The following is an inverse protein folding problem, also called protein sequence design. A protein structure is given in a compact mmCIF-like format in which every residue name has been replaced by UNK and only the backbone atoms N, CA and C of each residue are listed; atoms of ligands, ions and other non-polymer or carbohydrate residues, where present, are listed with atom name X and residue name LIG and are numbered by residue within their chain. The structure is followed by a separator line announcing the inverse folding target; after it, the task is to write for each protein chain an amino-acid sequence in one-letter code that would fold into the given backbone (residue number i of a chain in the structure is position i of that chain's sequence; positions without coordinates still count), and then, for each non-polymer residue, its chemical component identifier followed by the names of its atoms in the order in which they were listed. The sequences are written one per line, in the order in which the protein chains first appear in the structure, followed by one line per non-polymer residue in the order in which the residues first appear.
data_IF_198330448459
#
_entry.id   IF_198330448459
#
_cell.length_a   1.000
_cell.length_b   1.000
_cell.length_c   1.000
_cell.angle_alpha   90.00
_cell.angle_beta   90.00
_cell.angle_gamma   90.00
#
_symmetry.space_group_name_H-M   'P 1'
#
loop_
_entity.id
_entity.type
_entity.pdbx_description
1 polymer ?
#
# COMPACT_ATOMS: atom_id res chain seq x y z
N UNK A 1 -2.70 -6.17 16.14
CA UNK A 1 -1.59 -6.05 14.77
C UNK A 1 -0.89 -7.70 14.23
N UNK A 2 -0.89 -7.93 13.03
CA UNK A 2 -0.30 -8.87 12.46
C UNK A 2 1.18 -8.61 12.95
N UNK A 3 1.95 -9.79 13.67
CA UNK A 3 3.26 -10.04 14.01
C UNK A 3 4.47 -9.65 12.54
N UNK A 4 3.80 -10.08 11.20
CA UNK A 4 4.96 -10.06 10.08
C UNK A 4 4.75 -8.84 9.69
N UNK A 5 3.67 -7.95 9.30
CA UNK A 5 3.67 -6.85 8.85
C UNK A 5 4.36 -5.44 9.64
N UNK A 6 3.70 -5.72 11.20
CA UNK A 6 4.80 -5.52 11.75
C UNK A 6 6.06 -4.80 11.98
N UNK A 7 6.62 -6.41 11.95
CA UNK A 7 7.67 -6.44 11.41
C UNK A 7 8.70 -5.47 10.48
N UNK A 8 7.75 -5.51 9.15
CA UNK A 8 8.71 -4.92 7.96
C UNK A 8 8.00 -3.32 8.27
N UNK A 9 7.11 -3.30 8.88
CA UNK A 9 6.65 -1.29 9.06
C UNK A 9 8.05 -0.77 10.05
N UNK A 10 8.46 -1.81 10.65
CA UNK A 10 9.49 -1.16 12.05
C UNK A 10 10.87 -1.63 11.63
N UNK A 11 11.39 -2.10 10.34
CA UNK A 11 12.03 -2.02 9.41
C UNK A 11 12.15 -1.26 8.29
N UNK A 12 11.28 -0.75 8.24
CA UNK A 12 11.56 0.81 7.22
C UNK A 12 11.22 2.02 7.88
N UNK A 13 10.53 1.99 9.29
CA UNK A 13 10.81 3.15 10.31
C UNK A 13 12.21 3.49 10.60
N UNK A 14 13.09 2.41 10.55
CA UNK A 14 14.31 2.11 11.11
C UNK A 14 15.10 2.92 9.68
N UNK A 15 14.85 2.19 8.35
CA UNK A 15 15.32 2.40 7.59
C UNK A 15 15.06 3.25 6.86
N UNK A 16 13.87 4.56 6.99
CA UNK A 16 13.64 5.41 6.34
C UNK A 16 12.84 6.37 7.19
N UNK A 17 12.96 7.25 8.69
CA UNK A 17 12.30 7.44 9.98
C UNK A 17 11.88 8.66 9.39
N UNK A 18 12.30 9.62 7.84
CA UNK A 18 11.80 10.64 7.60
C UNK A 18 10.34 10.86 6.75
N UNK A 19 10.04 9.46 6.72
CA UNK A 19 8.67 9.06 6.11
C UNK A 19 7.67 8.50 7.31
N UNK A 20 8.08 9.03 8.46
CA UNK A 20 7.38 8.21 9.42
C UNK A 20 5.89 8.43 9.95
N UNK A 21 5.34 9.74 9.10
CA UNK A 21 3.85 9.64 8.64
C UNK A 21 2.98 8.43 7.91
N UNK A 22 3.82 8.31 6.90
CA UNK A 22 3.52 6.72 6.25
C UNK A 22 3.72 5.62 6.78
N UNK A 23 4.44 5.59 8.03
CA UNK A 23 4.34 4.12 8.95
C UNK A 23 3.64 4.41 10.08
N UNK A 24 3.11 5.86 10.36
CA UNK A 24 2.31 6.01 11.00
C UNK A 24 0.86 5.53 10.53
N UNK A 25 0.60 5.95 9.40
CA UNK A 25 -0.78 5.42 8.95
C UNK A 25 -0.97 4.06 8.67
N UNK A 26 0.27 3.54 8.07
CA UNK A 26 0.04 2.12 8.14
C UNK A 26 -0.10 0.73 9.97
N UNK A 27 0.54 1.51 10.47
CA UNK A 27 0.00 1.39 11.95
C UNK A 27 -1.00 1.14 12.38
N UNK A 28 -1.94 3.11 11.89
CA UNK A 28 -3.96 2.76 12.13
C UNK A 28 -4.41 1.94 11.66
N UNK A 29 -4.19 1.86 9.92
CA UNK A 29 -4.45 0.90 9.34
C UNK A 29 -4.63 -0.82 9.93
N UNK A 30 -3.37 -0.65 10.73
CA UNK A 30 -3.43 -2.33 10.88
C UNK A 30 -3.39 -2.56 11.95
N UNK A 31 -4.10 -1.72 12.89
CA UNK A 31 -4.64 -1.43 14.51
C UNK A 31 -6.08 -1.74 14.25
N UNK A 32 -6.15 -2.58 15.47
CA UNK A 32 -8.06 -3.03 16.06
C UNK A 32 -9.06 -2.38 16.34
N UNK A 33 -9.85 -2.65 15.65
CA UNK A 33 -11.47 -2.34 15.71
C UNK A 33 -11.93 -1.96 17.15
N UNK A 34 -11.91 -0.16 17.79
CA UNK A 34 -11.84 0.10 18.84
C UNK A 34 -13.60 0.13 19.48
N UNK A 35 -14.54 0.16 18.25
CA UNK A 35 -15.78 -0.32 18.21
C UNK A 35 -16.25 -1.42 17.33
N UNK A 36 -16.31 -2.86 17.57
CA UNK A 36 -16.47 -3.41 17.01
C UNK A 36 -18.39 -3.91 16.44
N UNK A 37 -19.65 -2.94 17.08
CA UNK A 37 -21.19 -3.02 17.23
C UNK A 37 -21.20 -2.15 16.26
N UNK A 38 -20.49 -1.79 15.34
CA UNK A 38 -21.00 -0.59 14.08
C UNK A 38 -21.89 -1.51 13.49
N UNK A 39 -23.22 -1.11 13.30
CA UNK A 39 -24.00 -1.76 12.46
C UNK A 39 -23.70 -1.74 10.84
N UNK A 40 -22.76 -1.13 10.54
CA UNK A 40 -22.56 -1.09 9.37
C UNK A 40 -21.99 -2.25 8.72
N UNK A 41 -20.96 -2.81 9.67
CA UNK A 41 -20.27 -3.84 9.48
C UNK A 41 -20.57 -5.39 9.04
N UNK A 42 -22.32 -5.52 9.13
CA UNK A 42 -23.02 -6.52 9.12
C UNK A 42 -22.95 -7.02 7.57
N UNK A 43 -22.53 -6.00 6.26
CA UNK A 43 -22.06 -6.38 5.01
C UNK A 43 -20.97 -7.27 5.09
N UNK A 44 -20.16 -7.72 6.36
CA UNK A 44 -18.85 -8.29 6.28
C UNK A 44 -19.10 -9.28 6.39
N UNK A 45 -20.32 -9.91 7.09
CA UNK A 45 -21.18 -11.36 6.42
C UNK A 45 -21.47 -11.83 5.78
N UNK A 46 -21.88 -10.86 4.79
CA UNK A 46 -22.48 -11.20 3.54
C UNK A 46 -20.74 -11.51 2.45
N UNK A 47 -20.24 -10.78 2.93
CA UNK A 47 -18.86 -10.97 1.74
C UNK A 47 -18.36 -11.93 2.14
N UNK A 48 -17.82 -11.96 3.48
CA UNK A 48 -17.02 -13.02 4.10
C UNK A 48 -17.95 -14.69 3.92
N UNK A 49 -19.16 -14.52 3.72
CA UNK A 49 -19.74 -15.61 3.70
C UNK A 49 -19.27 -17.36 2.47
N UNK A 50 -18.62 -16.36 1.41
CA UNK A 50 -18.14 -17.78 0.24
C UNK A 50 -16.84 -17.73 0.35
N UNK A 51 -16.46 -17.59 2.07
CA UNK A 51 -15.02 -17.67 1.88
C UNK A 51 -14.58 -18.92 3.34
N UNK A 52 -15.85 -20.32 3.00
CA UNK A 52 -16.16 -21.24 4.14
C UNK A 52 -14.94 -21.59 4.83
N UNK A 53 -13.93 -21.85 4.83
CA UNK A 53 -12.57 -21.88 5.48
C UNK A 53 -12.19 -20.39 6.34
N UNK A 54 -12.73 -19.42 5.98
CA UNK A 54 -11.32 -18.49 6.79
C UNK A 54 -12.71 -17.22 6.73
N UNK A 55 -13.80 -17.47 7.02
CA UNK A 55 -15.02 -17.06 7.25
C UNK A 55 -14.32 -15.57 8.05
N UNK A 56 -14.07 -16.23 9.48
CA UNK A 56 -13.66 -15.56 10.51
C UNK A 56 -12.90 -14.48 10.48
N UNK A 57 -11.80 -14.72 9.94
CA UNK A 57 -10.33 -13.70 9.05
C UNK A 57 -10.94 -13.12 8.57
N UNK A 58 -11.55 -12.80 7.16
CA UNK A 58 -12.66 -12.20 6.23
C UNK A 58 -12.99 -11.12 6.60
N UNK A 59 -14.04 -12.04 7.74
CA UNK A 59 -14.91 -10.88 8.57
C UNK A 59 -13.76 -9.78 8.72
N UNK A 60 -13.13 -10.07 9.87
CA UNK A 60 -12.35 -9.10 10.59
C UNK A 60 -11.87 -8.37 9.60
N UNK A 61 -10.64 -8.57 8.76
CA UNK A 61 -9.84 -7.74 7.88
C UNK A 61 -11.15 -6.75 6.78
N UNK A 62 -12.52 -7.43 6.98
CA UNK A 62 -13.82 -6.45 6.01
C UNK A 62 -13.75 -5.48 6.36
N UNK A 63 -14.17 -5.16 7.75
CA UNK A 63 -14.19 -4.42 9.28
C UNK A 63 -13.23 -3.95 9.13
N UNK A 64 -11.55 -4.29 9.71
CA UNK A 64 -10.75 -3.10 9.21
C UNK A 64 -10.76 -2.38 7.90
N UNK A 65 -10.85 -3.18 6.56
CA UNK A 65 -11.16 -2.45 5.80
C UNK A 65 -12.18 -1.31 5.61
N UNK A 66 -12.88 -1.43 5.49
CA UNK A 66 -14.17 -0.57 5.95
C UNK A 66 -13.95 0.19 7.07
N UNK A 67 -13.58 -0.26 8.23
CA UNK A 67 -12.64 1.29 9.19
C UNK A 67 -11.59 2.45 8.50
N UNK A 68 -11.08 1.63 7.82
CA UNK A 68 -9.77 2.29 7.06
C UNK A 68 -10.58 3.12 5.91
N UNK A 69 -11.00 2.60 4.60
CA UNK A 69 -12.06 3.01 3.85
C UNK A 69 -12.87 4.66 4.12
N UNK A 70 -13.04 4.27 5.38
CA UNK A 70 -14.13 5.43 6.04
C UNK A 70 -12.93 6.86 6.39
N UNK A 71 -12.16 6.10 7.31
CA UNK A 71 -11.12 7.20 7.38
C UNK A 71 -11.04 7.86 6.03
N UNK A 72 -9.91 7.40 5.13
CA UNK A 72 -9.55 7.88 4.16
C UNK A 72 -10.41 8.50 3.01
N UNK A 73 -11.85 8.04 2.89
CA UNK A 73 -13.03 8.67 2.02
C UNK A 73 -13.40 9.46 2.55
N UNK A 74 -13.77 9.59 3.71
CA UNK A 74 -15.30 10.44 4.44
C UNK A 74 -13.86 11.77 4.69
N UNK A 75 -14.66 12.90 4.75
CA UNK A 75 -14.34 14.54 5.82
C UNK A 75 -14.97 15.39 5.84
N UNK A 76 -15.49 15.32 7.21
CA UNK A 76 -16.51 15.85 7.73
C UNK A 76 -16.51 17.54 6.99
N UNK A 77 -17.85 18.29 6.88
CA UNK A 77 -17.94 18.93 5.96
C UNK A 77 -17.46 20.21 7.42
N UNK A 78 -16.07 20.69 7.31
CA UNK A 78 -16.11 21.88 8.67
C UNK A 78 -16.37 22.99 7.82
N UNK A 79 -17.34 23.70 7.90
CA UNK A 79 -17.68 24.73 7.84
C UNK A 79 -16.27 25.83 8.22
N UNK A 80 -16.02 26.64 7.07
CA UNK A 80 -14.75 27.50 7.00
C UNK A 80 -14.26 28.42 7.93
N UNK A 81 -14.96 28.28 9.05
CA UNK A 81 -15.21 28.82 10.24
C UNK A 81 -14.42 28.57 11.88
N UNK A 82 -14.12 27.52 11.56
CA UNK A 82 -13.12 26.51 12.95
C UNK A 82 -11.85 26.27 12.42
N UNK A 83 -11.04 27.29 11.78
CA UNK A 83 -9.48 26.83 11.93
C UNK A 83 -9.06 27.18 13.03
N UNK A 84 -8.85 26.63 14.27
CA UNK A 84 -8.36 26.87 15.24
C UNK A 84 -7.86 25.46 16.23
N UNK A 85 -6.76 25.03 16.12
CA UNK A 85 -5.45 24.14 16.55
C UNK A 85 -5.99 22.84 15.64
N UNK A 86 -5.22 22.72 14.91
CA UNK A 86 -3.01 22.08 15.13
C UNK A 86 -3.23 21.02 16.21
N UNK A 87 -2.82 20.27 14.84
CA UNK A 87 -2.28 18.45 15.12
C UNK A 87 -1.53 18.67 13.67
N UNK A 88 -0.16 18.62 13.29
CA UNK A 88 0.65 18.27 11.99
C UNK A 88 0.04 16.93 11.41
N UNK A 89 -1.09 15.99 11.66
CA UNK A 89 -1.32 15.02 11.12
C UNK A 89 -2.62 15.44 10.27
N UNK A 90 -3.13 16.78 10.11
CA UNK A 90 -3.97 17.19 8.77
C UNK A 90 -4.22 17.32 8.00
N UNK A 91 -2.48 17.41 7.20
CA UNK A 91 -2.71 17.68 5.70
C UNK A 91 -2.33 16.93 4.70
N UNK A 92 -2.37 15.59 4.89
CA UNK A 92 -2.73 14.44 3.90
C UNK A 92 -3.79 14.55 3.23
N UNK A 93 -3.54 15.02 1.78
CA UNK A 93 -4.99 15.10 1.30
C UNK A 93 -5.66 13.48 1.09
N UNK A 94 -7.18 13.39 1.05
CA UNK A 94 -7.44 12.19 0.62
C UNK A 94 -7.31 11.11 -0.31
N UNK A 95 -6.70 11.56 -1.57
CA UNK A 95 -6.26 11.09 -2.68
C UNK A 95 -5.00 10.57 -2.17
N UNK A 96 -4.05 11.22 -1.52
CA UNK A 96 -2.47 10.98 -1.04
C UNK A 96 -3.23 9.49 -0.02
N UNK A 97 -4.07 9.90 1.12
CA UNK A 97 -4.42 8.88 1.94
C UNK A 97 -5.28 7.01 1.45
N UNK A 98 -5.59 7.45 0.12
CA UNK A 98 -6.20 6.06 -0.42
C UNK A 98 -5.29 5.67 -1.23
N UNK A 99 -4.27 6.32 -1.80
CA UNK A 99 -2.85 5.58 -2.51
C UNK A 99 -2.30 4.79 -1.53
N UNK A 100 -1.87 5.76 -0.01
CA UNK A 100 -1.41 4.85 1.10
C UNK A 100 -1.89 3.55 1.33
N UNK A 101 -3.12 3.70 1.17
CA UNK A 101 -4.08 2.27 1.90
C UNK A 101 -3.99 1.61 0.64
N UNK A 102 -3.98 1.49 -0.20
CA UNK A 102 -3.83 0.56 -1.75
C UNK A 102 -2.30 0.01 -1.47
N UNK A 103 -1.12 0.86 -1.09
CA UNK A 103 -0.09 0.18 -0.54
C UNK A 103 0.06 -0.60 0.30
N UNK A 104 -0.98 -0.21 1.50
CA UNK A 104 -1.11 -1.28 2.47
C UNK A 104 -1.52 -2.26 2.38
N UNK A 105 -2.64 -2.04 1.01
CA UNK A 105 -2.98 -3.60 1.03
C UNK A 105 -2.40 -4.25 0.27
N UNK A 106 -1.58 -3.94 -0.91
CA UNK A 106 -0.46 -4.92 -1.25
C UNK A 106 0.22 -5.63 -0.72
N UNK A 107 0.69 -5.00 0.65
CA UNK A 107 1.51 -6.00 1.52
C UNK A 107 0.92 -6.79 2.62
N UNK A 108 -0.17 -6.18 2.75
CA UNK A 108 -0.98 -6.80 3.33
C UNK A 108 -1.61 -8.56 2.82
N UNK A 109 -2.07 -7.92 1.34
CA UNK A 109 -2.33 -9.63 0.11
C UNK A 109 -1.14 -10.06 0.38
N UNK A 110 0.15 -9.36 0.33
CA UNK A 110 1.10 -10.40 -0.05
C UNK A 110 1.53 -11.31 0.86
N UNK A 111 1.37 -11.50 2.31
CA UNK A 111 1.67 -11.78 3.54
C UNK A 111 0.29 -12.92 3.72
N UNK A 112 -0.84 -12.37 3.63
CA UNK A 112 -2.10 -12.81 4.21
C UNK A 112 -2.80 -13.81 2.82
N UNK A 113 -2.57 -13.17 1.39
CA UNK A 113 -2.55 -13.92 0.46
C UNK A 113 -4.61 -14.12 0.95
N UNK A 114 -4.89 -12.67 0.40
CA UNK A 114 -6.19 -11.90 0.29
C UNK A 114 -6.68 -11.91 -1.25
N UNK A 115 -7.86 -12.40 -1.73
CA UNK A 115 -7.93 -12.79 -3.00
C UNK A 115 -8.25 -10.99 -3.54
N UNK A 116 -7.94 -10.19 -4.32
CA UNK A 116 -8.29 -9.10 -5.15
C UNK A 116 -10.29 -8.87 -5.24
N UNK A 117 -10.51 -10.16 -5.80
CA UNK A 117 -11.98 -9.59 -5.66
C UNK A 117 -12.65 -9.87 -4.51
N UNK A 118 -12.13 -10.02 -3.46
CA UNK A 118 -12.61 -9.81 -2.02
C UNK A 118 -12.42 -8.44 -1.34
N UNK A 119 -11.47 -7.90 -1.64
CA UNK A 119 -11.41 -6.18 -1.50
C UNK A 119 -12.20 -5.32 -2.38
N UNK A 120 -12.38 -5.71 -3.60
CA UNK A 120 -13.38 -5.13 -4.44
C UNK A 120 -14.65 -5.26 -3.75
N UNK A 121 -15.04 -6.18 -3.19
CA UNK A 121 -16.62 -6.34 -2.83
C UNK A 121 -16.72 -5.54 -1.38
N UNK A 122 -15.25 -5.25 -0.72
CA UNK A 122 -15.52 -4.28 0.44
C UNK A 122 -15.37 -3.08 -0.01
N UNK A 123 -14.48 -2.58 -1.15
CA UNK A 123 -14.37 -1.51 -2.09
C UNK A 123 -16.06 -1.01 -2.58
N UNK A 124 -16.62 -1.94 -3.06
CA UNK A 124 -18.13 -1.62 -3.65
C UNK A 124 -19.15 -1.54 -2.40
N UNK A 125 -18.68 -2.14 -1.08
CA UNK A 125 -19.70 -2.20 0.17
C UNK A 125 -19.50 -0.88 0.38
N UNK A 126 -18.49 -0.22 0.91
CA UNK A 126 -17.93 1.01 1.13
C UNK A 126 -18.86 2.17 0.15
N UNK A 127 -18.63 1.96 -1.12
CA UNK A 127 -19.54 3.47 -1.98
C UNK A 127 -20.87 2.72 -1.81
N UNK A 128 -21.34 1.82 -1.58
CA UNK A 128 -22.89 1.68 -1.51
C UNK A 128 -23.34 2.26 0.71
N UNK A 129 -22.70 2.26 1.33
CA UNK A 129 -22.68 2.61 2.64
C UNK A 129 -22.78 4.19 2.49
N UNK A 130 -21.96 4.99 1.57
CA UNK A 130 -21.92 6.26 1.50
C UNK A 130 -23.30 6.81 1.30
N UNK A 131 -24.02 6.34 0.44
CA UNK A 131 -25.19 6.55 -0.12
C UNK A 131 -26.62 7.01 1.16
N UNK A 132 -25.86 6.19 2.57
CA UNK A 132 -26.95 6.31 3.82
C UNK A 132 -26.47 7.34 4.43
N UNK A 133 -25.16 8.36 4.22
CA UNK A 133 -24.77 9.54 5.18
C UNK A 133 -25.03 10.60 4.75
N UNK A 134 -25.69 11.07 3.41
CA UNK A 134 -26.29 12.30 2.90
C UNK A 134 -25.32 13.34 2.74
N UNK A 135 -25.14 14.33 2.87
CA UNK A 135 -24.56 15.49 3.12
C UNK A 135 -24.10 16.07 3.88
N UNK A 136 -23.93 15.52 5.44
CA UNK A 136 -23.13 15.14 6.17
C UNK A 136 -21.90 15.09 6.32
N UNK A 137 -21.03 14.48 5.22
CA UNK A 137 -19.35 14.19 4.70
C UNK A 137 -19.73 14.22 3.71
N UNK A 138 -18.44 14.97 3.20
CA UNK A 138 -17.76 15.09 1.90
C UNK A 138 -17.19 13.42 1.55
N UNK A 139 -17.46 12.99 0.88
CA UNK A 139 -16.52 11.39 0.22
C UNK A 139 -16.63 11.73 -0.93
N UNK A 140 -15.07 11.24 -0.64
CA UNK A 140 -14.01 11.10 -1.72
C UNK A 140 -14.06 9.88 -2.35
N UNK A 141 -14.41 9.51 -3.07
CA UNK A 141 -14.11 7.87 -3.81
C UNK A 141 -12.44 7.35 -3.58
N UNK A 142 -12.17 6.36 -2.78
CA UNK A 142 -11.09 5.34 -2.93
C UNK A 142 -11.52 4.65 -4.01
N UNK A 143 -10.29 4.75 -4.97
CA UNK A 143 -10.10 3.52 -5.76
C UNK A 143 -9.56 2.01 -5.45
N UNK A 144 -10.00 1.43 -5.34
CA UNK A 144 -9.25 -0.20 -5.18
C UNK A 144 -8.00 -0.31 -6.70
N UNK A 145 -6.62 -0.26 -6.32
CA UNK A 145 -5.83 -0.30 -7.61
C UNK A 145 -5.37 -1.82 -6.81
N UNK A 146 -5.02 -3.06 -7.34
CA UNK A 146 -4.68 -4.24 -7.23
C UNK A 146 -2.97 -3.73 -8.07
N UNK A 147 -2.42 -3.66 -6.90
CA UNK A 147 -0.33 -3.54 -7.43
C UNK A 147 -0.24 -4.71 -8.56
N UNK A 148 -0.58 -5.64 -7.82
CA UNK A 148 -0.08 -6.68 -8.01
C UNK A 148 -0.31 -7.17 -9.76
N UNK A 149 -1.77 -6.70 -9.82
CA UNK A 149 -2.54 -6.90 -11.27
C UNK A 149 -2.21 -5.78 -12.03
N UNK A 150 -1.93 -5.00 -11.90
CA UNK A 150 -1.83 -3.65 -12.74
C UNK A 150 -0.10 -3.27 -12.68
N UNK A 151 0.52 -3.22 -11.81
CA UNK A 151 1.90 -3.79 -12.50
C UNK A 151 2.75 -4.38 -12.34
N UNK A 152 4.02 -4.19 -13.04
CA UNK A 152 5.17 -5.18 -13.21
C UNK A 152 5.83 -4.83 -11.62
N UNK A 153 6.85 -5.76 -11.29
CA UNK A 153 7.90 -5.14 -10.05
C UNK A 153 6.96 -4.43 -9.33
N UNK A 154 5.86 -4.59 -8.63
CA UNK A 154 5.30 -3.84 -7.46
C UNK A 154 6.33 -2.77 -6.65
N UNK A 155 6.90 -3.88 -5.91
CA UNK A 155 7.64 -3.68 -4.37
C UNK A 155 8.44 -2.74 -4.84
N UNK A 156 9.30 -2.67 -6.40
CA UNK A 156 10.14 -1.85 -6.41
C UNK A 156 9.87 -0.33 -6.80
N UNK A 157 8.58 -0.21 -7.68
CA UNK A 157 7.81 0.74 -7.93
C UNK A 157 7.26 1.31 -6.89
N UNK A 158 6.15 1.00 -5.80
CA UNK A 158 6.19 1.58 -4.86
C UNK A 158 6.82 2.33 -4.45
N UNK A 159 8.01 1.66 -4.10
CA UNK A 159 9.16 2.57 -3.23
C UNK A 159 9.79 4.17 -4.50
N UNK A 160 9.50 4.13 -5.74
CA UNK A 160 9.73 5.03 -6.22
C UNK A 160 8.28 5.86 -6.15
N UNK A 161 7.46 5.35 -6.39
CA UNK A 161 5.88 6.26 -5.76
C UNK A 161 5.80 7.00 -4.67
N UNK A 162 6.56 6.08 -3.66
CA UNK A 162 6.52 7.16 -2.05
C UNK A 162 7.21 8.00 -2.00
N UNK A 163 8.04 8.09 -3.06
CA UNK A 163 9.26 9.48 -3.31
C UNK A 163 8.33 10.19 -4.19
N UNK A 164 7.66 10.24 -4.97
CA UNK A 164 7.01 11.27 -5.84
C UNK A 164 5.73 11.96 -4.92
N UNK A 165 5.06 10.83 -3.57
CA UNK A 165 3.97 11.42 -2.75
C UNK A 165 4.55 12.21 -1.42
N UNK A 166 5.81 11.99 -2.02
CA UNK A 166 6.40 12.82 -0.34
C UNK A 166 7.89 13.82 -1.13
N UNK A 167 7.53 13.93 -2.57
CA UNK A 167 9.15 15.24 -2.84
C UNK A 167 8.96 16.17 -1.76
N UNK A 168 8.38 17.21 -1.36
CA UNK A 168 8.68 18.17 -0.26
C UNK A 168 8.92 18.17 0.77
N UNK A 169 8.83 16.98 1.08
CA UNK A 169 9.31 16.45 2.94
C UNK A 169 10.51 15.82 2.21
N UNK A 170 10.98 14.96 1.13
CA UNK A 170 12.27 14.48 0.63
C UNK A 170 13.18 16.24 0.80
N UNK A 171 12.67 17.02 -0.13
CA UNK A 171 13.08 18.05 -0.89
C UNK A 171 13.36 18.57 0.44
N UNK A 172 12.64 19.32 1.67
CA UNK A 172 12.88 20.25 3.08
C UNK A 172 13.80 19.13 3.67
N UNK A 173 14.13 18.10 3.57
CA UNK A 173 15.59 17.01 4.19
C UNK A 173 16.63 17.32 3.46
N UNK A 174 16.42 17.36 2.20
CA UNK A 174 17.80 17.34 1.63
C UNK A 174 18.29 18.68 1.48
N UNK A 175 17.68 19.76 1.59
CA UNK A 175 18.04 20.87 1.87
C UNK A 175 18.49 21.61 3.08
N UNK A 176 18.57 20.53 4.11
CA UNK A 176 18.92 20.70 5.20
C UNK A 176 20.28 20.39 6.30
N UNK A 177 20.49 20.63 7.44
CA UNK A 177 22.17 20.10 7.55
C UNK A 177 22.43 19.36 7.54
N UNK A 178 23.59 18.59 7.31
CA UNK A 178 23.76 16.85 7.71
C UNK A 178 23.55 16.22 9.24
N UNK A 179 22.56 15.59 9.10
CA UNK A 179 22.29 14.71 10.10
C UNK A 179 21.77 13.54 10.10
N UNK A 180 21.37 12.35 11.00
CA UNK A 180 21.33 10.91 10.50
C UNK A 180 20.08 10.92 9.09
N UNK A 181 19.00 11.60 9.89
CA UNK A 181 17.86 11.64 9.20
C UNK A 181 18.13 12.15 7.29
N UNK A 182 18.92 13.22 7.47
CA UNK A 182 19.36 13.83 6.34
C UNK A 182 20.51 12.37 5.11
N UNK A 183 21.33 11.94 6.02
CA UNK A 183 21.58 10.59 5.62
C UNK A 183 21.21 9.62 5.04
N UNK A 184 20.08 9.10 5.30
CA UNK A 184 19.00 8.39 5.69
C UNK A 184 18.10 8.85 4.20
N UNK A 185 17.89 9.68 3.94
CA UNK A 185 17.10 10.49 2.92
C UNK A 185 18.07 10.74 1.39
N UNK A 186 19.26 10.86 1.92
CA UNK A 186 19.98 10.86 0.33
C UNK A 186 20.40 9.06 -0.07
N UNK A 187 20.68 8.05 0.74
CA UNK A 187 20.80 6.85 0.93
C UNK A 187 19.39 6.25 -0.34
N UNK A 188 18.39 6.69 0.70
CA UNK A 188 16.79 6.58 -0.42
C UNK A 188 16.90 7.08 -1.66
N UNK A 189 17.36 8.35 -1.74
CA UNK A 189 17.42 8.82 -3.13
C UNK A 189 18.45 8.15 -4.03
N UNK A 190 19.47 7.86 -3.57
CA UNK A 190 20.32 6.53 -4.06
C UNK A 190 19.87 5.25 -4.69
N UNK A 191 18.84 4.79 -4.02
CA UNK A 191 18.33 3.36 -4.07
C UNK A 191 17.25 3.82 -5.01
N UNK A 192 16.38 4.30 -4.73
CA UNK A 192 15.82 4.91 -5.99
C UNK A 192 16.16 4.95 -7.28
N UNK A 193 17.50 6.03 -7.30
CA UNK A 193 17.49 6.36 -8.83
C UNK A 193 18.19 4.40 -9.10
N UNK A 194 18.47 4.06 -8.14
CA UNK A 194 18.98 2.29 -9.01
C UNK A 194 17.94 1.84 -8.99
N UNK A 195 16.87 1.77 -8.65
CA UNK A 195 15.95 1.13 -9.21
C UNK A 195 15.45 1.65 -10.15
N UNK A 196 15.48 2.78 -10.24
CA UNK A 196 15.01 3.43 -11.35
C UNK A 196 15.80 2.95 -12.54
N UNK A 197 16.82 2.92 -12.59
CA UNK A 197 17.96 2.45 -13.56
C UNK A 197 17.38 1.24 -13.80
N UNK A 198 17.16 -0.02 -12.72
CA UNK A 198 17.28 -1.28 -13.15
C UNK A 198 16.26 -1.53 -14.12
N UNK A 199 14.72 -0.83 -13.64
CA UNK A 199 13.20 -1.14 -14.50
C UNK A 199 13.31 -0.57 -15.63
N UNK A 200 13.62 0.80 -15.88
CA UNK A 200 13.89 1.27 -16.78
C UNK A 200 14.43 0.43 -18.04
N UNK A 201 15.85 0.01 -17.67
CA UNK A 201 16.71 -0.52 -18.70
C UNK A 201 15.99 -2.10 -19.00
N UNK A 202 15.01 -2.41 -18.21
CA UNK A 202 14.66 -4.22 -18.12
C UNK A 202 13.33 -4.12 -18.94
N UNK A 203 12.69 -2.83 -19.08
CA UNK A 203 11.21 -2.90 -19.07
C UNK A 203 10.87 -1.56 -20.36
N UNK A 204 11.48 -0.76 -20.10
CA UNK A 204 11.06 0.22 -20.93
C UNK A 204 12.14 0.89 -22.29
N UNK A 205 13.37 0.51 -21.84
CA UNK A 205 13.86 0.76 -22.91
C UNK A 205 13.97 0.04 -24.29
N UNK A 206 13.59 -1.47 -23.80
CA UNK A 206 13.02 -2.48 -24.93
C UNK A 206 12.23 -1.80 -25.78
N UNK A 207 11.49 -2.47 -26.97
CA UNK A 207 10.92 -2.62 -27.90
C UNK A 207 9.55 -2.50 -26.78
N UNK A 208 8.39 -1.71 -26.70
CA UNK A 208 7.53 -1.16 -26.21
C UNK A 208 6.58 -2.44 -26.08
N UNK A 209 6.61 -3.14 -24.94
CA UNK A 209 5.93 -4.27 -24.48
C UNK A 209 4.32 -4.14 -24.88
N UNK A 210 3.75 -5.36 -25.23
CA UNK A 210 2.10 -5.19 -25.16
C UNK A 210 1.57 -5.64 -24.54
N UNK A 211 2.30 -6.24 -23.11
CA UNK A 211 1.88 -6.17 -21.80
C UNK A 211 1.52 -4.86 -20.66
N UNK A 212 0.21 -4.94 -20.39
CA UNK A 212 -0.57 -3.33 -19.48
C UNK A 212 0.48 -3.41 -18.53
N UNK A 213 0.68 -4.09 -17.80
CA UNK A 213 1.66 -4.17 -16.49
C UNK A 213 2.43 -3.66 -16.58
N UNK A 214 3.52 -4.00 -17.84
CA UNK A 214 5.39 -3.00 -17.83
C UNK A 214 4.90 -2.01 -19.24
N UNK A 215 3.11 -1.49 -19.50
CA UNK A 215 2.90 -0.05 -20.03
C UNK A 215 2.41 0.66 -18.62
N UNK A 216 2.28 0.52 -17.96
CA UNK A 216 1.49 1.17 -16.76
C UNK A 216 2.71 1.36 -16.30
N UNK A 217 3.52 0.23 -15.61
CA UNK A 217 4.47 0.74 -14.87
C UNK A 217 6.18 1.66 -15.57
N UNK A 218 5.90 1.62 -17.15
CA UNK A 218 6.62 2.56 -17.56
C UNK A 218 6.23 3.70 -17.93
N UNK A 219 4.56 3.94 -17.05
CA UNK A 219 4.03 5.79 -17.31
C UNK A 219 4.73 6.00 -16.18
N UNK A 220 4.78 5.07 -14.90
CA UNK A 220 4.68 5.67 -13.83
C UNK A 220 6.56 5.63 -13.71
N UNK A 221 7.12 5.43 -14.04
CA UNK A 221 8.39 5.37 -14.69
C UNK A 221 9.31 6.66 -14.69
N UNK A 222 8.19 7.17 -15.79
CA UNK A 222 8.44 8.99 -16.47
C UNK A 222 7.69 9.91 -15.89
N UNK A 223 6.42 9.66 -14.43
CA UNK A 223 5.44 10.19 -14.15
C UNK A 223 7.15 10.60 -12.73
N UNK A 224 7.97 9.41 -11.89
CA UNK A 224 8.86 9.41 -11.04
C UNK A 224 10.08 9.98 -11.59
N UNK A 225 10.87 9.97 -12.98
CA UNK A 225 11.84 10.72 -13.41
C UNK A 225 11.56 12.31 -13.72
N UNK A 226 10.09 12.85 -13.95
CA UNK A 226 10.39 14.13 -14.28
C UNK A 226 10.55 14.55 -12.77
N UNK A 227 9.88 14.56 -11.99
CA UNK A 227 10.33 14.67 -10.66
C UNK A 227 11.36 14.48 -9.62
N UNK A 228 11.99 13.43 -9.83
CA UNK A 228 13.62 13.43 -9.28
C UNK A 228 14.06 14.18 -10.10
N UNK A 229 14.41 14.22 -11.54
CA UNK A 229 14.80 15.35 -12.04
C UNK A 229 14.85 16.84 -11.92
N UNK A 230 13.70 17.01 -11.78
CA UNK A 230 13.36 18.63 -11.00
C UNK A 230 14.08 18.81 -9.39
N UNK A 231 14.43 17.84 -9.11
CA UNK A 231 14.65 18.06 -7.60
C UNK A 231 16.38 18.11 -7.85
N UNK A 232 16.81 16.95 -8.96
CA UNK A 232 18.16 16.96 -8.93
C UNK A 232 18.56 18.42 -9.96
N UNK A 233 18.13 18.93 -10.30
CA UNK A 233 18.26 20.26 -10.89
C UNK A 233 18.22 21.40 -10.13
N UNK A 234 18.21 21.36 -8.97
CA UNK A 234 18.06 22.29 -7.83
C UNK A 234 19.34 22.33 -7.60
N UNK A 235 20.62 23.57 -8.08
CA UNK A 235 21.92 23.94 -7.72
C UNK A 235 22.36 22.95 -6.65
N UNK A 236 21.12 23.40 -5.41
CA UNK A 236 22.51 22.77 -4.11
C UNK A 236 22.22 21.18 -3.91
N UNK A 237 21.55 20.48 -4.50
CA UNK A 237 21.21 18.64 -4.89
C UNK A 237 22.20 18.39 -5.89
N UNK A 238 22.52 18.74 -7.40
CA UNK A 238 23.03 18.53 -8.16
C UNK A 238 24.27 17.45 -7.93
N UNK A 239 24.82 17.71 -6.65
CA UNK A 239 26.49 17.13 -6.05
C UNK A 239 25.84 15.99 -5.43
N UNK A 240 24.90 16.38 -4.25
CA UNK A 240 24.35 15.49 -3.43
C UNK A 240 23.44 14.01 -3.84
N UNK A 241 22.74 14.62 -4.83
CA UNK A 241 22.06 13.53 -5.81
C UNK A 241 22.60 13.09 -6.52
N UNK A 242 22.17 11.44 -7.40
CA UNK A 242 22.85 11.12 -8.41
C UNK A 242 22.02 11.71 -9.68
N UNK A 243 22.42 11.67 -10.76
CA UNK A 243 21.32 11.87 -11.85
C UNK A 243 21.15 10.64 -12.23
N UNK A 244 20.14 10.21 -12.83
CA UNK A 244 19.60 9.00 -13.11
C UNK A 244 20.11 8.46 -14.24
N UNK A 245 20.45 9.14 -15.14
CA UNK A 245 21.45 8.32 -16.06
C UNK A 245 22.95 8.13 -15.93
N UNK A 246 23.61 8.59 -14.96
CA UNK A 246 24.89 8.38 -14.33
C UNK A 246 24.95 7.10 -14.38
N UNK A 247 26.61 6.21 -14.53
CA UNK A 247 26.66 5.26 -14.66
C UNK A 247 26.27 4.16 -13.03
N UNK A 248 26.53 3.21 -13.26
CA UNK A 248 26.24 2.60 -11.77
C UNK A 248 27.87 2.42 -11.02
N UNK A 249 27.92 3.48 -9.85
CA UNK A 249 29.17 3.43 -9.19
C UNK A 249 29.01 1.93 -8.14
N UNK A 250 29.68 0.89 -9.12
CA UNK A 250 29.49 -0.53 -7.52
C UNK A 250 29.89 -0.07 -6.84
N UNK A 251 29.54 -0.38 -5.32
CA UNK A 251 29.86 0.10 -4.26
C UNK A 251 31.39 -0.66 -4.40
N UNK A 252 32.31 0.53 -4.03
CA UNK A 252 33.73 -0.02 -3.72
C UNK A 252 34.93 1.73 -3.78
N UNK A 253 34.17 2.48 -4.42
CA UNK A 253 35.32 3.96 -4.99
C UNK A 253 34.91 5.15 -3.91
N UNK A 254 33.80 5.00 -3.36
CA UNK A 254 33.37 6.76 -3.10
C UNK A 254 33.55 6.69 -1.36
N UNK A 255 33.93 5.73 -0.66
CA UNK A 255 34.40 6.27 0.78
C UNK A 255 35.70 7.10 1.16
N UNK A 256 36.15 7.32 0.38
CA UNK A 256 37.25 8.05 0.53
C UNK A 256 37.53 9.06 -0.27
N UNK A 257 36.58 10.65 -0.12
CA UNK A 257 37.32 12.22 -0.55
C UNK A 257 36.50 12.83 0.13
N UNK A 258 35.84 12.74 1.35
CA UNK A 258 35.31 13.69 2.24
C UNK A 258 35.73 14.06 3.32
N UNK A 259 37.10 14.14 3.62
CA UNK A 259 37.53 13.75 4.71
C UNK A 259 39.24 13.83 4.78
N UNK A 260 39.59 15.42 3.37
CA UNK A 260 40.66 16.12 3.87
C UNK A 260 40.72 17.60 3.71
N UNK A 261 41.03 18.11 5.18
CA UNK A 261 40.63 19.54 4.90
C UNK A 261 41.02 19.97 6.51
N UNK A 262 41.94 20.33 6.88
CA UNK A 262 42.87 21.55 7.53
C UNK A 262 43.43 20.35 9.27
N UNK A 263 44.60 19.81 9.12
CA UNK A 263 44.86 20.17 10.56
C UNK A 263 46.11 21.05 10.38
N UNK A 264 46.02 21.99 11.27
CA UNK A 264 47.99 22.78 11.25
C UNK A 264 48.23 21.72 12.61
N UNK A 265 49.48 20.93 12.41
CA UNK A 265 50.31 20.30 12.75
C UNK A 265 51.51 21.25 14.15
N UNK A 266 50.80 20.22 15.56
CA UNK A 266 51.97 19.77 16.44
C UNK A 266 52.16 18.75 16.90
N UNK A 267 53.30 18.08 16.64
CA UNK A 267 53.35 16.54 17.06
C UNK A 267 53.94 16.68 18.74
N UNK A 268 53.90 15.52 19.18
CA UNK A 268 54.23 14.94 20.55
C UNK A 268 52.63 14.54 20.94
N UNK A 269 52.42 13.04 21.80
CA UNK A 269 53.49 11.89 21.79
C UNK A 269 53.02 10.76 21.81
N UNK A 270 53.18 9.73 21.11
CA UNK A 270 53.34 8.38 21.26
C UNK A 270 51.85 7.87 21.58
N UNK A 271 51.19 6.50 21.19
CA UNK A 271 51.16 5.35 21.74
C UNK A 271 50.31 4.43 20.53
N UNK A 272 51.16 3.22 20.33
CA UNK A 272 50.89 1.71 20.07
C UNK A 272 49.69 1.25 18.85
N UNK A 273 49.71 0.76 18.17
CA UNK A 273 49.89 -0.38 17.17
C UNK A 273 48.22 -1.37 17.60
N UNK A 274 47.63 -1.31 16.47
CA UNK A 274 46.27 -1.74 16.39
C UNK A 274 46.57 -3.32 16.40
N UNK A 275 45.56 -4.01 16.02
CA UNK A 275 44.16 -4.46 16.83
C UNK A 275 43.67 -5.55 17.50
N UNK A 276 42.26 -5.78 17.97
CA UNK A 276 41.39 -6.81 18.24
C UNK A 276 41.55 -7.87 19.29
N UNK A 277 40.75 -7.27 20.41
CA UNK A 277 39.49 -8.43 20.54
C UNK A 277 38.75 -7.95 21.71
N UNK A 278 37.55 -7.94 21.46
CA UNK A 278 36.53 -7.69 22.66
C UNK A 278 36.31 -8.52 23.75
N UNK A 279 37.16 -8.52 24.84
CA UNK A 279 36.58 -9.46 26.18
C UNK A 279 35.62 -8.29 27.19
N UNK A 280 34.63 -8.76 27.08
CA UNK A 280 33.79 -8.48 28.19
C UNK A 280 34.28 -8.75 29.45
N UNK A 281 34.37 -7.75 30.23
CA UNK A 281 34.31 -8.13 31.35
C UNK A 281 33.58 -6.42 32.58
N UNK A 282 32.51 -7.31 33.05
CA UNK A 282 31.16 -6.49 33.50
C UNK A 282 31.83 -7.01 35.15
N UNK A 283 32.15 -6.10 35.99
CA UNK A 283 31.85 -6.36 37.42
C UNK A 283 30.65 -5.69 38.09
N UNK A 284 30.25 -6.26 39.12
CA UNK A 284 29.01 -6.52 39.61
C UNK A 284 29.21 -5.08 40.85
N UNK A 285 27.76 -4.36 40.93
CA UNK A 285 27.51 -4.13 42.47
C UNK A 285 26.23 -4.24 42.34
N UNK A 286 25.81 -4.87 42.80
CA UNK A 286 24.37 -5.85 44.17
C UNK A 286 22.86 -3.93 44.31
N UNK A 287 21.89 -4.44 43.63
CA UNK A 287 20.89 -3.97 44.34
C UNK A 287 19.40 -4.57 43.52
N UNK A 288 19.32 -5.94 44.15
CA UNK A 288 17.77 -6.46 44.75
C UNK A 288 16.56 -6.60 43.75
N UNK A 289 15.90 -7.58 43.10
CA UNK A 289 14.62 -8.00 42.91
C UNK A 289 14.27 -8.80 41.83
N UNK A 290 15.32 -10.23 41.81
CA UNK A 290 14.90 -10.94 41.38
C UNK A 290 13.88 -11.80 41.51
N UNK A 291 12.62 -12.07 40.71
CA UNK A 291 12.26 -13.38 40.52
C UNK A 291 11.16 -12.72 39.01
N UNK A 292 10.82 -14.16 37.65
CA UNK A 292 11.48 -15.24 37.43
C UNK A 292 10.85 -15.27 35.91
N UNK A 293 10.95 -15.36 35.36
CA UNK A 293 10.13 -15.65 34.10
C UNK A 293 11.28 -15.93 32.84
N UNK A 294 12.04 -17.73 33.62
CA UNK A 294 12.38 -18.89 32.19
C UNK A 294 11.91 -20.43 32.59
N UNK A 295 10.59 -20.30 31.79
CA UNK A 295 10.32 -22.14 31.63
C UNK A 295 9.03 -22.19 31.43
N UNK A 296 8.74 -22.30 30.23
CA UNK A 296 7.46 -22.68 29.80
C UNK A 296 8.02 -22.59 27.93
N UNK A 297 9.27 -23.99 27.83
CA UNK A 297 9.43 -24.54 26.20
C UNK A 297 9.35 -26.36 26.70
N UNK A 298 8.55 -26.69 27.76
CA UNK A 298 8.73 -28.21 27.45
C UNK A 298 7.22 -28.42 27.54
N UNK A 299 7.13 -29.25 26.53
CA UNK A 299 5.19 -29.95 26.63
C UNK A 299 4.05 -29.20 26.07
N UNK A 300 3.89 -29.22 24.76
CA UNK A 300 2.92 -30.56 24.54
C UNK A 300 3.25 -30.67 22.62
N UNK A 301 4.10 -31.86 22.40
CA UNK A 301 3.81 -32.69 21.48
C UNK A 301 3.43 -34.19 22.25
N UNK A 302 1.92 -34.27 21.31
CA UNK A 302 1.68 -35.80 20.92
C UNK A 302 1.51 -36.24 20.24
N UNK A 303 2.25 -37.01 19.20
CA UNK A 303 2.50 -37.47 18.21
C UNK A 303 1.24 -38.86 18.46
N UNK A 304 0.68 -39.79 17.57
CA UNK A 304 -0.32 -40.86 17.21
C UNK A 304 -2.19 -40.64 17.84
N UNK A 305 -2.31 -41.10 16.61
CA UNK A 305 -2.63 -41.83 15.93
C UNK A 305 -3.70 -41.74 14.73
N UNK A 306 -3.51 -42.44 13.91
CA UNK A 306 -4.27 -43.14 12.39
C UNK A 306 -5.73 -43.74 13.19
N UNK A 307 -6.58 -43.10 12.23
CA UNK A 307 -7.74 -44.12 11.63
C UNK A 307 -8.41 -43.56 10.55
N UNK A 308 -8.97 -44.22 9.49
CA UNK A 308 -9.64 -43.81 8.34
C UNK A 308 -11.20 -43.79 8.93
N UNK A 309 -12.14 -42.81 8.18
CA UNK A 309 -13.67 -43.60 8.25
C UNK A 309 -13.63 -42.75 6.78
N UNK A 310 -13.67 -43.90 5.66
CA UNK A 310 -14.17 -43.85 4.53
C UNK A 310 -15.86 -44.26 4.74
N UNK A 311 -16.92 -43.79 4.34
CA UNK A 311 -17.88 -44.16 3.97
C UNK A 311 -19.04 -43.04 3.04
N UNK A 312 -19.85 -43.48 1.97
CA UNK A 312 -20.48 -43.06 1.08
C UNK A 312 -22.25 -42.89 1.73
N UNK A 313 -22.80 -42.32 0.86
CA UNK A 313 -24.15 -42.46 0.27
C UNK A 313 -24.59 -40.72 0.83
N UNK A 314 -25.13 -40.46 -0.10
CA UNK A 314 -26.24 -40.25 -1.10
C UNK A 314 -27.72 -40.23 -0.93
N UNK A 315 -27.91 -38.87 -1.52
CA UNK A 315 -29.47 -38.16 -2.26
C UNK A 315 -30.02 -37.93 -1.24
N UNK A 316 -30.83 -36.43 -1.02
CA UNK A 316 -32.12 -35.76 -1.45
C UNK A 316 -31.84 -34.34 -1.68
N UNK A 317 -31.92 -33.46 -2.37
CA UNK A 317 -33.32 -33.61 -3.97
C UNK A 317 -34.36 -32.56 -3.26
N UNK A 318 -34.24 -31.29 -3.26
CA UNK A 318 -35.74 -30.37 -3.55
C UNK A 318 -34.61 -29.29 -4.62
N UNK A 319 -34.60 -29.14 -5.82
CA UNK A 319 -35.68 -28.70 -6.69
C UNK A 319 -36.61 -27.99 -6.36
N UNK A 320 -36.87 -26.36 -6.87
CA UNK A 320 -36.98 -25.51 -7.37
C UNK A 320 -36.31 -24.37 -7.97
N UNK A 321 -35.61 -24.55 -8.96
CA UNK A 321 -36.43 -24.22 -10.11
C UNK A 321 -37.17 -22.96 -10.64
N UNK A 322 -37.09 -22.57 -12.12
CA UNK A 322 -37.71 -21.52 -12.31
C UNK A 322 -37.34 -20.39 -11.92
N UNK A 323 -36.48 -19.32 -13.08
CA UNK A 323 -36.06 -19.39 -13.88
C UNK A 323 -35.28 -18.23 -14.61
N UNK A 324 -34.51 -17.87 -16.06
CA UNK A 324 -33.48 -17.76 -16.42
C UNK A 324 -33.83 -16.28 -16.55
N UNK A 325 -32.27 -15.37 -16.75
CA UNK A 325 -32.14 -14.67 -17.67
C UNK A 325 -30.30 -14.93 -17.77
N UNK A 326 -30.01 -15.65 -19.24
CA UNK A 326 -29.07 -15.19 -20.34
C UNK A 326 -29.01 -14.33 -21.10
N UNK A 327 -28.12 -13.37 -20.76
CA UNK A 327 -27.16 -13.28 -22.23
C UNK A 327 -26.36 -12.44 -21.72
N UNK A 328 -25.43 -13.09 -22.85
CA UNK A 328 -23.78 -12.62 -22.71
C UNK A 328 -23.66 -11.41 -24.18
N UNK A 329 -23.27 -10.50 -24.09
CA UNK A 329 -22.52 -9.50 -24.96
C UNK A 329 -21.33 -9.20 -24.45
N UNK A 330 -20.61 -10.11 -25.17
CA UNK A 330 -18.77 -9.37 -25.25
C UNK A 330 -18.61 -8.80 -27.02
N UNK A 331 -17.76 -7.71 -26.71
CA UNK A 331 -16.84 -7.26 -27.95
C UNK A 331 -17.47 -6.35 -27.84
N UNK A 332 -16.91 -4.91 -29.04
CA UNK A 332 -15.95 -4.34 -29.16
C UNK A 332 -15.32 -3.06 -29.60
N UNK A 333 -14.53 -2.25 -29.26
CA UNK A 333 -14.10 -1.37 -29.89
C UNK A 333 -14.39 -0.54 -31.06
N UNK A 334 -14.05 0.60 -31.32
CA UNK A 334 -14.30 1.70 -32.02
C UNK A 334 -14.76 2.54 -33.09
N UNK A 335 -14.56 3.58 -33.60
CA UNK A 335 -14.44 4.94 -34.43
C UNK A 335 -15.79 5.06 -35.71
N UNK A 336 -16.05 6.30 -35.39
CA UNK A 336 -16.98 6.93 -36.52
C UNK A 336 -17.99 6.37 -37.17
N UNK A 337 -19.42 6.76 -37.55
CA UNK A 337 -20.19 7.29 -38.89
C UNK A 337 -21.15 8.01 -38.21
N UNK A 338 -21.59 9.21 -38.95
CA UNK A 338 -22.64 10.23 -39.26
C UNK A 338 -23.72 9.63 -38.88
N UNK A 339 -24.13 10.73 -38.16
CA UNK A 339 -25.99 10.85 -37.76
C UNK A 339 -26.82 11.10 -39.10
N UNK A 340 -27.71 9.82 -39.65
CA UNK A 340 -28.55 10.10 -40.40
C UNK A 340 -29.75 9.90 -39.51
N UNK A 341 -30.66 11.09 -39.65
CA UNK A 341 -32.46 11.31 -39.29
C UNK A 341 -33.44 9.71 -39.90
N UNK A 342 -33.54 9.19 -39.29
CA UNK A 342 -34.51 8.51 -39.22
C UNK A 342 -36.17 8.82 -38.36
N UNK A 343 -36.59 9.21 -38.93
CA UNK A 343 -37.92 9.44 -37.96
C UNK A 343 -38.98 7.53 -38.17
N UNK A 344 -39.36 7.60 -36.86
CA UNK A 344 -40.16 6.32 -37.16
C UNK A 344 -41.52 6.80 -36.68
N UNK A 345 -42.54 6.21 -37.73
CA UNK A 345 -44.07 6.58 -37.35
C UNK A 345 -44.33 5.11 -37.28
N UNK A 346 -45.35 5.18 -35.85
CA UNK A 346 -45.43 3.92 -35.28
C UNK A 346 -47.09 4.23 -35.36
N UNK A 347 -48.19 3.56 -36.21
CA UNK A 347 -49.50 3.59 -36.37
C UNK A 347 -50.15 2.99 -35.65
N UNK A 348 -51.18 3.93 -35.05
CA UNK A 348 -52.53 2.44 -33.73
C UNK A 348 -53.10 2.18 -34.59
N UNK A 349 -53.54 0.69 -34.83
CA UNK A 349 -54.87 0.46 -34.92
C UNK A 349 -55.52 0.08 -34.24
N UNK A 350 -56.90 1.22 -33.93
CA UNK A 350 -58.03 0.05 -33.30
C UNK A 350 -58.88 -1.37 -33.67
N UNK A 351 -59.02 -1.72 -32.76
CA UNK A 351 -59.78 -3.16 -32.50
C UNK A 351 -61.47 -3.11 -32.15
N UNK A 352 -62.12 -2.77 -32.95
CA UNK A 352 -63.89 -3.13 -32.82
C UNK A 352 -63.89 -3.99 -32.11
N UNK A 353 -64.56 -4.14 -30.74
CA UNK A 353 -65.39 -4.82 -30.03
C UNK A 353 -67.16 -5.38 -31.03
N UNK A 354 -66.48 -6.42 -31.01
CA UNK A 354 -67.83 -7.31 -31.29
C UNK A 354 -68.75 -8.17 -30.51
N UNK A 355 -70.01 -7.62 -29.75
CA UNK A 355 -70.91 -8.31 -29.24
C UNK A 355 -71.89 -9.02 -30.30
N UNK A 356 -71.59 -9.93 -29.39
CA UNK A 356 -73.08 -11.20 -30.22
C UNK A 356 -73.87 -12.08 -29.25
N UNK A 357 -75.34 -11.41 -29.14
CA UNK A 357 -76.22 -12.14 -28.46
C UNK A 357 -76.05 -13.36 -27.35
#
# INVERSE_FOLDING_TARGET
MDLSLSQEINEWKLKYPFLEHIWSLFEDFSNELVDDENELYIVCDGIAAPYHGKISEYKEFCKILLKNLDRVSLSENKSESETGAGYFEDNMDDNTRCINLNIWLYYYTKIHHVPDEFIEEVFSAMDGLVTLWGDKFKYTKCYYESYSDVYAEPEDLIKLLTFVDNEEVILNILMSKPSSVYYSCVDYMNECAKIYRKLNTRHCKVAQSSDKKYINLCQELKTFEKYYTSLHNIPYLKEKIPHLDSPQLEHGAAESQIRDGQVPTNEHTDFLSSPLKSKITTAVTAGVGACGFLGFLYKFTPVRSWFSARNRAAKASILLDDGPNEMLYNSPDSWNMESDNTEYNIGYHSTEDYNFE
#
